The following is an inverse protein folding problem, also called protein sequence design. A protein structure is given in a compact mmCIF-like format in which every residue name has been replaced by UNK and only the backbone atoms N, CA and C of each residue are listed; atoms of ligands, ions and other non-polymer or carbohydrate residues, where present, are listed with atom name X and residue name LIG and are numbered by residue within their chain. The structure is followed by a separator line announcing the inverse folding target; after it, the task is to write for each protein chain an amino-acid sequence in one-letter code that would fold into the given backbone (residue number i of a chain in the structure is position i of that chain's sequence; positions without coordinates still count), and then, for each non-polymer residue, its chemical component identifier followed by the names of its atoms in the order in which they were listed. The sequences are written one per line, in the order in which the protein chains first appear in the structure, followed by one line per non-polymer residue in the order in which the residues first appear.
data_IF_822626009419
#
_entry.id   IF_822626009419
#
_cell.length_a   1.000
_cell.length_b   1.000
_cell.length_c   1.000
_cell.angle_alpha   90.00
_cell.angle_beta   90.00
_cell.angle_gamma   90.00
#
_symmetry.space_group_name_H-M   'P 1'
#
loop_
_entity.id
_entity.type
_entity.pdbx_description
1 polymer ?
#
# COMPACT_ATOMS: atom_id res chain seq x y z
N UNK A 1 -14.60 26.34 -11.69
CA UNK A 1 -15.00 25.14 -11.65
C UNK A 1 -14.16 24.58 -11.92
N UNK A 2 -13.91 23.49 -10.50
CA UNK A 2 -12.99 22.17 -10.97
C UNK A 2 -14.14 20.79 -11.44
N UNK A 3 -13.29 20.33 -11.88
CA UNK A 3 -13.44 19.15 -12.85
C UNK A 3 -13.55 17.63 -11.55
N UNK A 4 -14.80 17.51 -11.56
CA UNK A 4 -15.14 16.83 -10.55
C UNK A 4 -14.81 15.16 -10.42
N UNK A 5 -13.71 14.74 -11.87
CA UNK A 5 -13.54 13.67 -11.80
C UNK A 5 -12.41 13.30 -12.20
N UNK A 6 -10.73 14.44 -11.85
CA UNK A 6 -9.75 14.01 -11.73
C UNK A 6 -9.16 13.43 -10.36
N UNK A 7 -8.32 12.54 -11.10
CA UNK A 7 -7.65 12.20 -10.09
C UNK A 7 -5.83 13.22 -10.26
N UNK A 8 -4.94 12.81 -9.36
CA UNK A 8 -3.68 13.43 -9.48
C UNK A 8 -2.52 12.32 -8.19
N UNK A 9 -1.29 12.73 -9.00
CA UNK A 9 0.18 11.60 -8.52
C UNK A 9 0.85 12.89 -8.29
N UNK A 10 1.40 12.20 -7.23
CA UNK A 10 2.52 13.33 -6.40
C UNK A 10 3.94 12.74 -6.38
N UNK A 11 5.02 12.95 -6.73
CA UNK A 11 6.23 12.25 -6.65
C UNK A 11 6.68 12.40 -5.50
N UNK A 12 7.24 10.66 -5.54
CA UNK A 12 8.13 10.61 -4.46
C UNK A 12 8.97 9.58 -4.55
N UNK A 13 9.74 9.01 -3.50
CA UNK A 13 10.53 8.47 -3.51
C UNK A 13 10.15 6.81 -3.44
N UNK A 14 10.54 6.01 -3.78
CA UNK A 14 9.61 4.80 -4.04
C UNK A 14 10.51 3.76 -2.83
N UNK A 15 11.75 3.73 -2.40
CA UNK A 15 12.40 3.44 -1.55
C UNK A 15 12.27 3.99 -0.22
N UNK A 16 12.08 3.55 0.93
CA UNK A 16 12.02 3.85 2.30
C UNK A 16 10.88 4.78 2.50
N UNK A 17 9.61 4.36 1.62
CA UNK A 17 8.23 5.20 1.91
C UNK A 17 7.06 4.19 1.98
N UNK A 18 6.07 4.55 2.81
CA UNK A 18 4.82 4.35 2.83
C UNK A 18 4.20 5.52 2.53
N UNK A 19 2.56 4.71 1.71
CA UNK A 19 1.67 5.56 1.22
C UNK A 19 0.50 4.83 2.26
N UNK A 20 -0.56 5.82 2.95
CA UNK A 20 -1.18 6.03 3.72
C UNK A 20 -2.42 6.81 3.37
N UNK A 21 -3.89 6.17 3.31
CA UNK A 21 -4.92 7.12 2.96
C UNK A 21 -5.92 6.97 3.89
N UNK A 22 -6.60 8.27 4.53
CA UNK A 22 -7.64 8.62 5.04
C UNK A 22 -8.70 9.70 4.50
N UNK A 23 -9.77 9.90 5.06
CA UNK A 23 -10.68 11.02 4.19
C UNK A 23 -10.27 12.42 4.36
N UNK A 24 -9.15 12.61 5.40
CA UNK A 24 -8.70 14.06 5.37
C UNK A 24 -7.53 14.43 4.51
N UNK A 25 -7.00 13.74 3.46
CA UNK A 25 -6.06 13.16 2.73
C UNK A 25 -5.20 11.84 2.63
N UNK A 26 -4.06 11.93 1.56
CA UNK A 26 -3.21 11.19 1.47
C UNK A 26 -1.47 11.44 2.44
N UNK A 27 -1.36 10.75 3.39
CA UNK A 27 0.31 10.55 4.26
C UNK A 27 1.05 9.43 3.20
N UNK A 28 2.15 10.35 3.70
CA UNK A 28 3.81 9.68 2.39
C UNK A 28 4.44 9.90 4.08
N UNK A 29 4.69 8.56 3.90
CA UNK A 29 5.98 8.85 5.22
C UNK A 29 6.78 7.98 4.94
N UNK A 30 7.91 8.23 4.88
CA UNK A 30 9.69 8.02 4.75
C UNK A 30 10.89 8.52 5.67
N UNK A 31 10.80 7.45 6.40
CA UNK A 31 12.15 7.96 7.46
C UNK A 31 11.61 8.21 8.60
N UNK A 32 12.20 9.19 9.37
CA UNK A 32 11.19 9.93 10.28
C UNK A 32 10.29 11.24 9.91
N UNK A 33 10.08 11.32 8.79
CA UNK A 33 9.57 12.26 7.94
C UNK A 33 7.89 11.65 7.65
N UNK A 34 6.73 12.65 7.97
CA UNK A 34 5.41 12.64 7.47
C UNK A 34 4.67 13.56 6.47
N UNK A 35 5.15 12.91 5.28
CA UNK A 35 4.21 14.37 3.99
C UNK A 35 2.15 14.17 4.57
N UNK A 36 1.76 15.30 4.48
CA UNK A 36 0.31 14.45 4.83
C UNK A 36 0.17 15.70 2.73
N UNK A 37 -0.26 15.38 2.09
CA UNK A 37 -0.96 15.93 0.74
C UNK A 37 -2.59 15.78 0.77
N UNK A 38 -2.93 17.29 0.42
CA UNK A 38 -4.31 17.13 0.43
C UNK A 38 -4.53 18.72 -0.62
N UNK A 39 -4.63 18.29 -1.95
CA UNK A 39 -4.72 18.75 -3.41
C UNK A 39 -3.82 19.69 -3.53
N UNK A 40 -3.79 20.68 -3.43
CA UNK A 40 -2.71 21.86 -3.50
C UNK A 40 -1.83 22.20 -2.08
N UNK A 41 -2.78 21.47 -1.07
CA UNK A 41 -1.58 21.78 0.23
C UNK A 41 -1.08 20.46 0.52
N UNK A 42 0.27 21.16 0.71
CA UNK A 42 1.48 19.86 1.65
C UNK A 42 1.87 19.95 2.64
N UNK A 43 2.02 19.19 3.79
CA UNK A 43 3.14 19.50 4.85
C UNK A 43 3.61 18.60 4.93
N UNK A 44 4.51 18.95 5.86
CA UNK A 44 5.54 18.06 6.40
C UNK A 44 6.01 18.03 7.89
N UNK A 45 5.98 16.85 8.37
CA UNK A 45 6.00 16.86 10.25
C UNK A 45 7.02 15.61 10.06
N UNK A 46 8.29 16.04 11.57
CA UNK A 46 9.09 15.46 11.62
C UNK A 46 9.05 14.76 13.17
N UNK A 47 8.98 13.08 12.59
CA UNK A 47 8.65 11.97 14.37
C UNK A 47 10.49 12.05 14.77
N UNK A 48 11.13 11.77 15.98
CA UNK A 48 12.07 11.57 16.88
C UNK A 48 12.93 10.34 15.62
N UNK A 49 11.81 9.15 15.10
CA UNK A 49 12.40 8.21 14.87
C UNK A 49 11.99 7.53 13.66
N UNK A 50 12.06 6.41 12.87
CA UNK A 50 11.41 6.27 11.74
C UNK A 50 9.75 5.41 11.60
N UNK A 51 9.27 6.08 11.14
CA UNK A 51 7.80 5.57 11.12
C UNK A 51 7.60 4.41 10.82
N UNK A 52 7.03 3.47 10.98
CA UNK A 52 6.52 1.91 10.80
C UNK A 52 5.04 1.98 10.32
N UNK A 53 3.99 3.02 10.71
CA UNK A 53 2.56 2.52 10.20
C UNK A 53 2.30 3.98 10.62
N UNK A 54 1.23 4.42 10.11
CA UNK A 54 0.67 5.69 10.01
C UNK A 54 -1.04 5.00 10.43
N UNK A 55 -1.63 5.40 10.98
CA UNK A 55 -3.36 4.64 11.35
C UNK A 55 -4.35 5.80 11.91
N UNK A 56 -5.55 5.65 12.10
CA UNK A 56 -6.45 5.86 12.60
C UNK A 56 -6.73 5.76 14.10
N UNK A 57 -6.50 6.49 15.09
CA UNK A 57 -6.71 7.07 16.56
C UNK A 57 -8.45 6.82 16.83
N UNK A 58 -8.56 6.22 17.75
CA UNK A 58 -10.11 5.80 18.77
C UNK A 58 -10.41 7.63 18.82
N UNK A 59 -9.67 8.28 18.84
CA UNK A 59 -10.32 9.78 18.95
C UNK A 59 -10.50 10.57 17.16
N UNK A 60 -10.04 9.57 16.70
CA UNK A 60 -10.73 10.22 14.92
C UNK A 60 -9.36 10.78 14.31
N UNK A 61 -8.16 11.65 15.30
CA UNK A 61 -7.02 12.01 14.65
C UNK A 61 -5.78 10.72 14.27
N UNK A 62 -4.89 11.37 13.33
CA UNK A 62 -4.00 10.09 12.61
C UNK A 62 -2.63 10.07 13.69
N UNK A 63 -2.54 8.59 13.55
CA UNK A 63 -1.66 8.60 14.90
C UNK A 63 -0.37 7.61 13.61
N UNK A 64 0.60 8.07 14.43
CA UNK A 64 2.17 7.52 13.68
C UNK A 64 2.69 6.46 14.93
N UNK A 65 3.29 5.29 14.63
CA UNK A 65 4.38 4.49 15.44
C UNK A 65 5.04 4.02 15.02
N UNK A 66 6.16 4.43 15.47
CA UNK A 66 7.74 4.68 15.31
C UNK A 66 8.73 3.50 15.55
N UNK A 67 10.08 3.04 15.32
CA UNK A 67 10.62 2.27 15.30
C UNK A 67 10.41 1.37 16.80
N UNK A 68 10.74 2.29 17.66
CA UNK A 68 10.84 2.30 19.17
C UNK A 68 9.54 1.84 20.11
N UNK A 69 8.47 2.10 19.40
CA UNK A 69 7.46 2.31 19.99
C UNK A 69 6.97 3.21 20.29
N UNK A 70 7.37 4.48 20.09
CA UNK A 70 7.17 5.83 20.43
C UNK A 70 5.59 5.58 19.74
N UNK A 71 4.72 6.72 20.21
CA UNK A 71 3.09 6.45 19.38
C UNK A 71 3.26 8.69 19.35
N UNK A 72 2.75 8.85 18.24
CA UNK A 72 2.30 10.55 17.89
C UNK A 72 0.73 10.33 17.68
N UNK A 73 -0.30 11.80 17.95
CA UNK A 73 -1.15 12.32 17.45
C UNK A 73 -0.55 13.22 16.37
N UNK A 74 -1.06 13.20 15.12
CA UNK A 74 -1.30 14.65 14.34
C UNK A 74 -2.34 14.91 14.97
N UNK A 75 -1.76 16.82 15.42
CA UNK A 75 -2.76 17.84 15.85
C UNK A 75 -2.19 19.16 14.85
N UNK A 76 -3.06 19.90 14.51
CA UNK A 76 -2.94 20.76 13.72
C UNK A 76 -1.61 21.34 12.80
N UNK A 77 -1.15 19.78 12.14
CA UNK A 77 0.27 20.12 11.71
C UNK A 77 1.11 19.39 12.49
N UNK A 78 1.30 19.72 13.36
CA UNK A 78 2.03 18.70 14.71
C UNK A 78 2.21 17.87 15.11
N UNK A 79 3.15 16.78 15.14
CA UNK A 79 2.92 15.60 16.09
C UNK A 79 3.15 15.97 17.03
N UNK A 80 2.66 15.36 17.72
CA UNK A 80 2.29 15.20 19.60
C UNK A 80 2.45 13.93 19.97
N UNK A 81 3.37 13.58 20.91
CA UNK A 81 4.05 12.50 21.34
C UNK A 81 2.84 12.04 22.55
N UNK A 82 1.85 10.56 22.70
CA UNK A 82 1.17 10.45 23.11
C UNK A 82 1.31 9.18 23.87
N UNK A 83 0.77 8.79 24.88
CA UNK A 83 0.53 7.66 25.75
C UNK A 83 -0.20 6.09 24.89
N UNK A 84 0.64 5.49 24.66
CA UNK A 84 -0.59 4.80 23.54
C UNK A 84 -1.52 4.16 24.03
N UNK A 85 -3.01 3.60 23.81
CA UNK A 85 -3.61 2.84 24.07
C UNK A 85 -4.03 1.02 23.47
N UNK A 86 -4.26 0.37 23.61
CA UNK A 86 -4.23 -1.20 23.60
C UNK A 86 -4.82 -0.97 22.41
N UNK A 87 -5.53 -0.10 21.70
CA UNK A 87 -5.82 -0.27 20.28
C UNK A 87 -4.54 0.83 19.02
N UNK A 88 -4.07 1.34 19.97
CA UNK A 88 -2.97 2.48 19.41
C UNK A 88 -1.65 0.83 18.62
N UNK A 89 -1.67 0.07 19.98
CA UNK A 89 -0.51 -0.91 20.52
C UNK A 89 -0.62 -1.87 18.88
N UNK A 90 -2.41 -2.18 18.89
CA UNK A 90 -2.55 -3.17 18.14
C UNK A 90 -2.65 -2.95 16.84
N UNK A 91 -2.44 -2.58 16.42
CA UNK A 91 -2.94 -1.98 14.82
C UNK A 91 -4.33 -0.97 14.54
N UNK A 92 -4.84 -0.81 15.46
CA UNK A 92 -5.90 0.15 15.17
C UNK A 92 -7.23 -0.47 14.20
N UNK A 93 -7.70 -1.80 14.85
CA UNK A 93 -8.86 -2.89 14.39
C UNK A 93 -9.94 -1.64 13.98
N UNK A 94 -10.60 -1.73 12.48
CA UNK A 94 -11.81 -1.28 12.59
C UNK A 94 -12.45 -1.87 13.05
N UNK A 95 -13.99 -1.18 12.78
CA UNK A 95 -15.40 -1.61 13.26
C UNK A 95 -15.65 -3.19 13.14
N UNK A 96 -15.91 -3.76 14.50
CA UNK A 96 -15.80 -5.61 14.11
C UNK A 96 -14.29 -5.82 14.40
N UNK A 97 -13.11 -4.97 14.98
CA UNK A 97 -11.69 -5.87 15.05
C UNK A 97 -11.51 -6.16 16.53
N UNK A 98 -10.31 -7.54 16.57
CA UNK A 98 -10.08 -7.93 17.44
C UNK A 98 -8.72 -7.94 17.68
N UNK A 99 -8.30 -7.62 18.91
CA UNK A 99 -6.91 -7.22 19.65
C UNK A 99 -6.40 -8.35 20.68
N UNK A 100 -4.96 -8.76 20.33
CA UNK A 100 -4.31 -9.22 20.66
C UNK A 100 -3.45 -8.63 22.06
N UNK A 101 -4.05 -8.98 23.21
CA UNK A 101 -3.61 -8.78 24.73
C UNK A 101 -2.56 -9.12 25.34
N UNK A 102 -1.54 -8.84 25.59
CA UNK A 102 -0.52 -9.65 26.61
C UNK A 102 -0.87 -9.27 28.28
N UNK A 103 -0.80 -10.41 29.02
CA UNK A 103 -1.25 -9.90 30.01
C UNK A 103 0.36 -9.74 30.78
N UNK A 104 0.66 -9.42 31.23
CA UNK A 104 2.33 -9.00 32.39
C UNK A 104 1.79 -9.86 33.15
N UNK A 105 2.94 -10.98 33.24
CA UNK A 105 3.01 -12.47 34.40
C UNK A 105 2.68 -13.81 33.82
N UNK A 106 1.62 -14.22 33.53
CA UNK A 106 1.39 -15.60 32.54
C UNK A 106 0.96 -15.46 31.03
N UNK A 107 1.15 -16.63 30.39
CA UNK A 107 1.40 -16.92 29.24
C UNK A 107 0.16 -16.52 28.46
N UNK A 108 1.01 -15.91 26.96
CA UNK A 108 0.50 -14.67 25.92
C UNK A 108 -1.43 -15.68 25.85
N UNK A 109 -1.92 -14.70 26.35
CA UNK A 109 -4.26 -15.02 26.03
C UNK A 109 -4.23 -14.25 24.72
N UNK A 110 -4.68 -14.24 23.73
CA UNK A 110 -5.50 -13.46 22.81
C UNK A 110 -6.63 -13.33 22.95
N UNK A 111 -6.72 -12.06 23.04
CA UNK A 111 -8.19 -11.78 23.38
C UNK A 111 -9.57 -11.40 22.27
N UNK A 112 -10.21 -11.87 21.98
CA UNK A 112 -11.37 -11.05 21.01
C UNK A 112 -12.36 -10.99 21.60
N UNK A 113 -11.99 -9.60 21.29
CA UNK A 113 -13.58 -8.63 22.35
C UNK A 113 -14.68 -8.22 21.19
N UNK A 114 -15.27 -8.15 21.22
CA UNK A 114 -16.48 -7.76 20.80
C UNK A 114 -17.05 -6.27 21.38
N UNK A 115 -16.87 -5.07 21.22
CA UNK A 115 -17.52 -3.79 22.12
C UNK A 115 -18.39 -2.84 21.29
N UNK A 116 -19.55 -3.24 21.52
CA UNK A 116 -20.83 -2.03 21.57
C UNK A 116 -20.51 -0.24 21.01
N UNK A 117 -20.82 0.00 20.46
CA UNK A 117 -20.73 1.44 20.44
C UNK A 117 -20.70 2.25 21.69
N UNK A 118 -21.10 1.96 23.16
CA UNK A 118 -21.02 2.83 23.90
C UNK A 118 -19.62 2.67 24.57
N UNK A 119 -18.72 1.08 23.91
CA UNK A 119 -17.28 0.85 24.52
C UNK A 119 -17.59 -0.45 25.81
N UNK A 120 -18.97 -1.02 25.64
CA UNK A 120 -19.67 -1.77 26.56
C UNK A 120 -18.77 -3.27 26.12
N UNK A 121 -18.20 -3.87 26.85
CA UNK A 121 -18.07 -5.31 26.13
C UNK A 121 -19.31 -6.48 26.09
N UNK A 122 -19.43 -6.74 24.47
CA UNK A 122 -20.47 -7.73 24.60
C UNK A 122 -20.15 -9.44 24.51
N UNK A 123 -18.86 -9.61 24.13
CA UNK A 123 -18.35 -10.83 23.54
C UNK A 123 -17.02 -10.61 24.05
N UNK A 124 -16.66 -11.79 24.61
CA UNK A 124 -14.68 -11.50 24.91
C UNK A 124 -14.49 -13.04 24.59
N UNK A 125 -13.49 -14.00 23.40
CA UNK A 125 -13.38 -15.37 23.56
C UNK A 125 -11.81 -14.97 23.89
N UNK A 126 -11.38 -15.76 24.21
CA UNK A 126 -9.69 -16.27 24.63
C UNK A 126 -9.38 -17.82 23.99
N UNK A 127 -8.09 -17.52 23.56
CA UNK A 127 -7.51 -18.66 22.55
C UNK A 127 -6.15 -18.32 21.72
N UNK A 128 -5.27 -19.41 21.63
CA UNK A 128 -3.88 -18.97 20.88
C UNK A 128 -4.64 -19.41 19.46
N UNK A 129 -4.17 -18.36 18.63
CA UNK A 129 -3.84 -19.01 17.33
C UNK A 129 -5.33 -18.36 16.49
N UNK A 130 -6.41 -17.87 17.00
CA UNK A 130 -7.45 -17.38 16.75
C UNK A 130 -7.57 -15.94 15.85
N UNK A 131 -8.76 -16.36 14.38
CA UNK A 131 -8.32 -15.01 13.82
C UNK A 131 -10.06 -15.20 13.01
N UNK A 132 -10.87 -13.95 13.56
CA UNK A 132 -12.33 -13.99 13.28
C UNK A 132 -12.67 -13.97 11.81
N UNK A 133 -13.71 -14.35 11.26
CA UNK A 133 -13.81 -14.47 10.19
C UNK A 133 -15.18 -13.44 9.52
N UNK A 134 -16.16 -13.49 10.79
CA UNK A 134 -17.26 -13.41 10.69
C UNK A 134 -18.23 -13.73 11.34
N UNK A 135 -19.60 -13.43 11.13
CA UNK A 135 -20.80 -13.53 12.00
C UNK A 135 -21.84 -14.13 10.90
N UNK A 136 -22.75 -15.22 11.53
CA UNK A 136 -23.55 -15.66 10.54
C UNK A 136 -24.79 -16.32 11.51
N UNK A 137 -25.77 -16.27 11.42
CA UNK A 137 -27.38 -16.68 12.17
C UNK A 137 -26.52 -16.65 13.84
N UNK A 138 -26.24 -15.57 14.22
CA UNK A 138 -25.71 -15.00 15.57
C UNK A 138 -24.53 -15.72 16.24
N UNK A 139 -23.78 -16.66 15.30
CA UNK A 139 -22.84 -17.42 15.56
C UNK A 139 -21.37 -16.50 15.18
N UNK A 140 -20.70 -16.42 16.31
CA UNK A 140 -19.08 -16.04 15.32
C UNK A 140 -18.13 -16.93 15.24
N UNK A 141 -17.59 -16.58 14.12
CA UNK A 141 -16.88 -17.56 13.10
C UNK A 141 -15.71 -17.42 13.62
N UNK A 142 -14.20 -18.35 13.87
CA UNK A 142 -13.01 -18.02 13.72
C UNK A 142 -12.10 -18.74 13.06
N UNK A 143 -11.39 -18.70 12.48
CA UNK A 143 -10.21 -19.78 11.92
C UNK A 143 -9.33 -20.12 12.98
N UNK A 144 -9.17 -21.39 13.50
CA UNK A 144 -7.88 -21.61 14.24
C UNK A 144 -6.89 -22.14 13.31
N UNK A 145 -5.75 -21.71 14.22
CA UNK A 145 -4.20 -22.33 13.52
C UNK A 145 -4.05 -23.64 13.87
N UNK A 146 -4.05 -23.95 12.75
CA UNK A 146 -3.57 -25.94 13.19
C UNK A 146 -5.05 -26.91 12.84
N UNK A 147 -6.05 -26.16 13.13
CA UNK A 147 -7.28 -26.73 13.39
C UNK A 147 -8.36 -26.76 12.33
N UNK A 148 -8.93 -25.58 11.46
CA UNK A 148 -9.51 -24.59 10.80
C UNK A 148 -10.80 -24.06 11.01
N UNK A 149 -11.44 -23.82 10.40
CA UNK A 149 -12.86 -22.79 10.74
C UNK A 149 -13.47 -23.55 11.98
N UNK A 150 -13.84 -22.56 13.08
CA UNK A 150 -14.31 -23.17 14.30
C UNK A 150 -15.32 -21.74 14.88
N UNK A 151 -16.46 -22.08 15.51
CA UNK A 151 -17.68 -21.13 16.25
C UNK A 151 -17.27 -21.71 17.66
N UNK A 152 -17.80 -20.43 18.86
CA UNK A 152 -18.55 -20.93 19.67
C UNK A 152 -19.64 -21.08 20.02
N UNK A 153 -20.21 -21.99 20.59
CA UNK A 153 -21.35 -22.64 21.64
C UNK A 153 -21.24 -23.04 22.87
N UNK A 154 -22.10 -22.81 23.56
CA UNK A 154 -22.59 -23.14 24.90
C UNK A 154 -21.03 -23.62 25.66
N UNK A 155 -19.81 -22.87 25.74
CA UNK A 155 -18.74 -22.75 26.49
C UNK A 155 -17.68 -23.49 25.82
N UNK A 156 -18.00 -23.41 24.61
CA UNK A 156 -17.07 -24.68 24.05
C UNK A 156 -16.62 -24.31 22.40
N UNK A 157 -15.77 -24.66 21.74
CA UNK A 157 -15.00 -24.45 20.80
C UNK A 157 -15.65 -25.80 19.35
N UNK A 158 -16.29 -25.27 18.81
CA UNK A 158 -17.34 -26.48 17.96
C UNK A 158 -16.26 -26.20 16.57
N UNK A 159 -15.74 -27.26 16.00
CA UNK A 159 -15.61 -27.29 14.54
C UNK A 159 -16.54 -27.01 13.27
N UNK A 160 -16.66 -26.69 12.57
CA UNK A 160 -17.27 -25.73 11.36
C UNK A 160 -16.99 -27.38 10.44
N UNK A 161 -15.47 -26.76 9.52
CA UNK A 161 -14.97 -27.74 9.26
C UNK A 161 -13.01 -27.40 9.02
N UNK A 162 -12.48 -28.39 8.30
CA UNK A 162 -10.86 -27.96 8.78
C UNK A 162 -10.43 -28.99 7.27
N UNK A 163 -10.01 -27.67 6.59
CA UNK A 163 -9.45 -27.10 5.44
C UNK A 163 -8.90 -28.49 4.72
N UNK A 164 -8.45 -28.99 3.74
CA UNK A 164 -7.52 -29.93 2.68
C UNK A 164 -6.44 -28.68 2.31
N UNK A 165 -6.25 -27.59 2.42
CA UNK A 165 -5.08 -26.69 2.17
C UNK A 165 -4.02 -27.38 3.27
N UNK A 166 -2.67 -27.27 2.31
CA UNK A 166 -1.47 -27.48 2.64
C UNK A 166 -0.66 -25.91 4.18
N UNK A 167 -1.13 -25.06 2.96
CA UNK A 167 -0.59 -23.65 3.90
C UNK A 167 -1.82 -22.76 3.43
N UNK A 168 -2.87 -22.22 4.97
CA UNK A 168 -3.61 -21.06 4.51
C UNK A 168 -3.08 -19.51 4.18
N UNK A 169 -3.25 -19.06 3.47
CA UNK A 169 -2.65 -17.72 3.40
C UNK A 169 -3.96 -16.77 3.79
N UNK A 170 -4.99 -17.05 3.26
CA UNK A 170 -5.83 -15.59 3.83
C UNK A 170 -7.55 -17.12 3.99
N UNK A 171 -8.44 -15.93 4.72
CA UNK A 171 -9.11 -16.83 4.62
C UNK A 171 -10.60 -15.76 5.27
N UNK A 172 -11.82 -15.97 4.30
CA UNK A 172 -13.31 -14.62 5.05
C UNK A 172 -13.74 -14.84 4.23
N UNK A 173 -15.12 -14.54 5.09
CA UNK A 173 -16.79 -14.50 4.94
C UNK A 173 -16.96 -13.84 3.39
N UNK A 174 -17.60 -14.60 2.39
CA UNK A 174 -18.11 -14.07 0.91
C UNK A 174 -19.99 -13.70 1.25
N UNK A 175 -20.07 -13.19 2.15
CA UNK A 175 -21.54 -13.75 2.58
C UNK A 175 -22.11 -14.52 3.03
N UNK A 176 -22.91 -16.07 2.51
CA UNK A 176 -22.88 -16.90 3.54
C UNK A 176 -21.94 -18.28 3.23
N UNK A 177 -20.68 -17.81 2.67
CA UNK A 177 -19.38 -18.81 2.40
C UNK A 177 -18.36 -18.58 2.86
N UNK A 178 -17.55 -19.61 3.55
CA UNK A 178 -16.36 -18.69 3.68
C UNK A 178 -15.15 -19.61 2.43
N UNK A 179 -14.54 -18.54 1.78
CA UNK A 179 -13.32 -18.84 1.19
C UNK A 179 -12.18 -18.77 1.93
N UNK A 180 -11.37 -20.28 2.06
CA UNK A 180 -10.21 -20.09 1.96
C UNK A 180 -9.12 -20.15 0.95
N UNK A 181 -8.03 -19.71 1.06
CA UNK A 181 -6.76 -19.53 0.22
C UNK A 181 -5.63 -19.93 0.54
N UNK A 182 -4.91 -20.82 -0.11
CA UNK A 182 -4.01 -21.25 0.15
C UNK A 182 -3.35 -21.89 -0.85
N UNK A 183 -1.55 -22.88 -0.61
CA UNK A 183 -1.27 -23.83 -1.29
C UNK A 183 -1.99 -25.35 -1.31
N UNK A 184 -2.08 -25.81 -2.73
CA UNK A 184 -2.25 -27.37 -2.69
C UNK A 184 -0.70 -28.60 -2.56
N UNK A 185 -0.93 -29.40 -2.65
CA UNK A 185 0.62 -30.45 -2.19
C UNK A 185 1.89 -30.24 -2.80
N UNK A 186 0.96 -29.77 -4.48
CA UNK A 186 2.04 -29.15 -5.54
C UNK A 186 2.61 -27.72 -5.50
N UNK A 187 2.18 -27.38 -4.64
CA UNK A 187 2.52 -25.41 -4.37
C UNK A 187 1.62 -24.50 -5.08
N UNK A 188 0.69 -25.37 -5.66
CA UNK A 188 -0.52 -24.90 -6.87
C UNK A 188 -1.27 -24.10 -5.80
N UNK A 189 -1.85 -22.76 -6.57
CA UNK A 189 -3.25 -21.92 -5.65
C UNK A 189 -4.33 -22.86 -5.60
N UNK A 190 -4.82 -23.17 -4.59
CA UNK A 190 -6.19 -23.60 -4.11
C UNK A 190 -7.13 -22.67 -3.27
N UNK A 191 -8.42 -22.70 -3.60
CA UNK A 191 -9.44 -21.92 -2.73
C UNK A 191 -10.61 -23.26 -2.61
N UNK A 192 -10.29 -22.94 -1.27
CA UNK A 192 -12.00 -24.13 -0.56
C UNK A 192 -13.41 -22.83 -0.20
N UNK A 193 -13.99 -24.01 -0.85
CA UNK A 193 -15.31 -22.98 -0.47
C UNK A 193 -16.13 -23.55 0.34
N UNK A 194 -16.84 -23.41 1.31
CA UNK A 194 -17.72 -23.72 2.41
C UNK A 194 -18.58 -22.75 2.26
N UNK A 195 -20.14 -23.43 2.38
CA UNK A 195 -21.69 -22.66 2.67
C UNK A 195 -21.65 -22.99 4.09
N UNK A 196 -21.86 -21.78 4.65
CA UNK A 196 -22.83 -21.76 5.98
C UNK A 196 -23.85 -22.45 6.75
N UNK A 197 -24.48 -22.24 5.50
CA UNK A 197 -26.55 -22.61 5.48
C UNK A 197 -26.50 -24.38 5.03
N UNK A 198 -25.40 -24.66 4.42
CA UNK A 198 -25.49 -26.45 4.61
C UNK A 198 -24.30 -27.00 5.36
N UNK A 199 -23.14 -26.03 5.79
CA UNK A 199 -22.30 -26.83 7.20
C UNK A 199 -21.40 -27.41 6.01
N UNK A 200 -21.07 -27.23 4.46
CA UNK A 200 -20.22 -28.25 3.79
C UNK A 200 -19.65 -27.83 2.81
N UNK A 201 -18.38 -28.13 2.16
CA UNK A 201 -17.40 -28.31 1.23
C UNK A 201 -18.56 -28.32 -0.36
N UNK A 202 -18.48 -26.85 -0.31
CA UNK A 202 -19.48 -27.22 -1.92
C UNK A 202 -18.49 -27.20 -2.95
N UNK A 203 -17.21 -26.29 -2.74
CA UNK A 203 -15.98 -26.23 -3.86
C UNK A 203 -15.00 -26.29 -3.45
N UNK A 204 -13.89 -26.89 -4.49
CA UNK A 204 -12.35 -26.45 -4.30
C UNK A 204 -11.90 -26.47 -5.90
N UNK A 205 -11.20 -25.29 -5.91
CA UNK A 205 -10.58 -24.90 -7.24
C UNK A 205 -9.04 -24.41 -6.65
N UNK A 206 -8.60 -25.68 -7.77
CA UNK A 206 -7.32 -25.21 -7.70
C UNK A 206 -6.85 -24.57 -9.11
N UNK A 207 -5.63 -23.68 -9.27
CA UNK A 207 -5.39 -22.96 -10.36
C UNK A 207 -3.56 -22.93 -10.59
N UNK A 208 -2.97 -23.49 -11.75
CA UNK A 208 -1.70 -23.22 -12.17
C UNK A 208 -1.01 -21.73 -11.74
N UNK A 209 -0.99 -20.81 -10.76
CA UNK A 209 -0.19 -20.26 -10.24
C UNK A 209 -0.06 -20.20 -8.58
N UNK A 210 0.95 -19.45 -8.29
CA UNK A 210 1.74 -19.87 -6.96
C UNK A 210 1.12 -19.24 -5.74
N UNK A 211 -0.09 -18.78 -5.97
CA UNK A 211 -0.95 -18.09 -4.97
C UNK A 211 -0.70 -16.42 -4.90
N UNK A 212 -1.10 -16.09 -3.88
CA UNK A 212 -0.75 -14.76 -3.92
C UNK A 212 -1.73 -14.12 -2.63
N UNK A 213 -1.25 -12.72 -1.73
CA UNK A 213 -2.24 -11.87 -0.82
C UNK A 213 -3.88 -11.80 -1.68
N UNK A 214 -4.91 -12.25 -0.99
CA UNK A 214 -6.24 -11.55 -1.22
C UNK A 214 -6.61 -10.32 -0.78
N UNK A 215 -6.68 -9.18 -1.97
CA UNK A 215 -7.11 -7.82 -1.28
C UNK A 215 -8.54 -7.53 -2.30
N UNK A 216 -8.81 -6.26 -1.40
CA UNK A 216 -9.86 -5.43 -2.56
C UNK A 216 -11.33 -6.71 -2.73
N UNK A 217 -11.83 -7.09 -1.76
CA UNK A 217 -13.03 -7.94 -1.86
C UNK A 217 -14.44 -7.10 -1.97
N UNK A 218 -15.04 -6.61 -3.47
CA UNK A 218 -16.54 -5.85 -3.69
C UNK A 218 -17.69 -6.99 -4.42
N UNK A 219 -18.32 -6.61 -3.33
CA UNK A 219 -20.17 -7.57 -4.25
C UNK A 219 -20.58 -6.44 -5.12
N UNK A 220 -20.82 -7.06 -6.31
CA UNK A 220 -21.81 -6.24 -7.28
C UNK A 220 -23.01 -7.60 -7.82
N UNK A 221 -23.99 -7.16 -7.59
CA UNK A 221 -25.50 -8.01 -7.99
C UNK A 221 -25.00 -9.49 -8.01
N UNK A 222 -24.40 -9.91 -6.74
CA UNK A 222 -24.50 -11.26 -6.54
C UNK A 222 -22.99 -11.60 -6.75
N UNK A 223 -22.61 -11.37 -7.08
CA UNK A 223 -21.09 -11.29 -7.48
C UNK A 223 -19.51 -10.91 -6.84
N UNK A 224 -19.13 -11.51 -5.93
CA UNK A 224 -18.01 -10.99 -5.37
C UNK A 224 -16.61 -11.44 -6.71
N UNK A 225 -16.20 -9.94 -6.71
CA UNK A 225 -14.93 -9.83 -7.41
C UNK A 225 -13.78 -9.15 -6.25
N UNK A 226 -12.40 -10.02 -6.43
CA UNK A 226 -11.21 -9.75 -5.45
C UNK A 226 -10.12 -10.36 -6.74
N UNK A 227 -9.12 -9.54 -6.25
CA UNK A 227 -7.66 -9.82 -6.62
C UNK A 227 -7.25 -10.84 -5.59
N UNK A 228 -6.33 -12.08 -6.36
CA UNK A 228 -5.55 -13.06 -5.70
C UNK A 228 -4.56 -13.12 -6.15
N UNK A 229 -3.44 -12.48 -5.53
CA UNK A 229 -1.96 -12.18 -6.53
C UNK A 229 -2.51 -10.31 -7.01
N UNK A 230 -1.97 -10.89 -8.63
CA UNK A 230 -1.74 -9.44 -9.42
C UNK A 230 -3.17 -9.92 -10.25
N UNK A 231 -3.89 -11.27 -9.91
CA UNK A 231 -5.31 -11.33 -11.17
C UNK A 231 -6.65 -10.95 -9.94
N UNK A 232 -7.30 -11.06 -11.43
CA UNK A 232 -8.70 -10.68 -11.01
C UNK A 232 -9.57 -11.97 -10.98
N UNK A 233 -10.26 -12.14 -9.55
CA UNK A 233 -10.89 -13.12 -10.05
C UNK A 233 -12.44 -13.03 -9.64
N UNK A 234 -13.64 -13.44 -10.06
CA UNK A 234 -15.02 -13.48 -9.29
C UNK A 234 -15.59 -15.05 -8.92
N UNK A 235 -16.66 -14.64 -8.17
CA UNK A 235 -17.20 -15.79 -7.22
C UNK A 235 -18.80 -15.72 -7.10
N UNK A 236 -20.08 -16.67 -7.71
CA UNK A 236 -21.27 -16.38 -7.94
C UNK A 236 -21.86 -16.88 -6.83
N UNK A 237 -21.08 -16.94 -5.73
CA UNK A 237 -21.64 -17.97 -4.69
C UNK A 237 -21.43 -19.43 -4.83
N UNK A 238 -20.62 -20.10 -6.04
CA UNK A 238 -20.92 -21.62 -6.37
C UNK A 238 -19.46 -21.49 -7.16
N UNK A 239 -18.97 -20.81 -8.15
CA UNK A 239 -17.76 -21.24 -9.06
C UNK A 239 -16.81 -20.05 -8.36
N UNK A 240 -15.76 -20.08 -8.43
CA UNK A 240 -14.12 -19.10 -8.85
C UNK A 240 -14.16 -19.18 -9.57
N UNK A 241 -14.33 -17.41 -10.65
CA UNK A 241 -13.48 -17.72 -12.12
C UNK A 241 -12.57 -16.95 -12.21
N UNK A 242 -11.42 -17.40 -13.02
CA UNK A 242 -10.31 -16.17 -13.33
C UNK A 242 -10.51 -15.32 -14.10
N UNK A 243 -11.11 -14.39 -13.96
CA UNK A 243 -11.25 -13.29 -14.71
C UNK A 243 -10.07 -11.99 -15.51
N UNK A 244 -9.98 -11.80 -17.03
CA UNK A 244 -9.43 -11.32 -17.50
C UNK A 244 -7.64 -12.19 -17.54
N UNK A 245 -7.64 -13.20 -17.96
CA UNK A 245 -6.68 -13.97 -17.70
C UNK A 245 -5.15 -13.39 -18.19
N UNK A 246 -4.33 -13.70 -17.73
CA UNK A 246 -2.96 -12.80 -18.46
C UNK A 246 -2.78 -11.33 -17.76
N UNK A 247 -3.84 -10.96 -17.48
CA UNK A 247 -3.42 -9.43 -17.27
C UNK A 247 -3.26 -9.53 -15.75
N UNK A 248 -1.74 -8.66 -15.71
CA UNK A 248 -1.57 -8.24 -14.11
C UNK A 248 -2.74 -6.99 -13.90
N UNK A 249 -3.10 -6.94 -12.33
CA UNK A 249 -4.32 -6.40 -11.90
C UNK A 249 -4.21 -5.19 -10.77
N UNK A 250 -3.27 -4.28 -10.96
CA UNK A 250 -2.96 -3.09 -9.72
C UNK A 250 -4.26 -2.82 -8.88
N UNK A 251 -5.05 -2.56 -9.67
CA UNK A 251 -6.55 -2.58 -8.86
C UNK A 251 -7.73 -2.49 -9.52
N UNK A 252 -9.00 -2.23 -8.78
CA UNK A 252 -9.97 -1.83 -9.66
C UNK A 252 -11.57 -1.51 -8.44
N UNK A 253 -12.02 -1.04 -9.23
CA UNK A 253 -13.43 -0.29 -8.59
C UNK A 253 -14.53 -1.17 -9.21
N UNK A 254 -15.74 -1.16 -8.51
CA UNK A 254 -17.25 -1.76 -9.22
C UNK A 254 -18.24 -0.58 -9.12
N UNK A 255 -18.83 -0.23 -10.07
CA UNK A 255 -20.08 0.75 -10.38
C UNK A 255 -21.79 0.23 -10.79
N UNK A 256 -22.54 0.73 -10.45
CA UNK A 256 -23.50 0.15 -11.61
C UNK A 256 -23.39 0.32 -13.15
N UNK A 257 -22.09 1.02 -13.70
CA UNK A 257 -22.26 1.20 -15.04
C UNK A 257 -21.14 -0.09 -15.54
N UNK A 258 -20.19 -0.31 -14.27
CA UNK A 258 -19.16 -1.18 -14.86
C UNK A 258 -18.34 -1.47 -13.74
N UNK A 259 -17.02 -1.49 -14.67
CA UNK A 259 -15.40 -2.56 -13.49
C UNK A 259 -14.59 -1.42 -14.15
N UNK A 260 -13.70 -0.53 -13.17
CA UNK A 260 -12.53 0.23 -13.70
C UNK A 260 -11.78 -1.08 -13.43
N UNK A 261 -10.64 -0.89 -14.15
CA UNK A 261 -9.40 -2.19 -13.68
C UNK A 261 -7.97 -1.47 -14.19
N UNK A 262 -7.15 -0.80 -13.18
CA UNK A 262 -6.03 -0.64 -13.26
C UNK A 262 -4.76 -1.62 -13.58
N UNK A 263 -4.30 -1.62 -14.74
CA UNK A 263 -3.41 -2.30 -15.67
C UNK A 263 -1.88 -2.36 -14.68
N UNK A 264 -1.28 -3.04 -13.79
CA UNK A 264 0.16 -3.49 -13.83
C UNK A 264 1.12 -3.28 -14.41
N UNK A 265 0.52 -3.82 -15.88
CA UNK A 265 1.86 -3.98 -16.79
C UNK A 265 1.82 -3.15 -17.84
N UNK A 266 0.96 -2.43 -18.14
CA UNK A 266 0.59 -1.55 -19.44
C UNK A 266 0.65 0.11 -19.50
N UNK A 267 0.33 0.22 -18.21
CA UNK A 267 -0.14 1.62 -18.22
C UNK A 267 -1.10 2.54 -18.41
N UNK A 268 -2.07 1.91 -17.89
CA UNK A 268 -3.76 1.98 -18.77
C UNK A 268 -4.41 1.85 -18.00
N UNK A 269 -5.89 2.50 -17.65
CA UNK A 269 -6.97 1.93 -16.75
C UNK A 269 -8.21 1.90 -18.10
N UNK A 270 -8.77 0.68 -18.34
CA UNK A 270 -9.91 0.55 -18.87
C UNK A 270 -11.24 -0.03 -17.86
N UNK A 271 -12.40 0.74 -18.39
CA UNK A 271 -13.32 0.85 -18.13
C UNK A 271 -14.31 -0.02 -18.81
N UNK A 272 -14.75 -1.73 -18.22
CA UNK A 272 -15.51 -2.70 -18.81
C UNK A 272 -16.45 -2.57 -18.39
N UNK A 273 -17.69 -3.14 -19.62
CA UNK A 273 -18.86 -3.78 -18.61
C UNK A 273 -18.90 -4.72 -17.69
N UNK A 274 -20.11 -5.31 -17.11
CA UNK A 274 -19.89 -5.95 -15.85
C UNK A 274 -19.46 -7.58 -15.80
N UNK A 275 -19.40 -7.71 -17.32
CA UNK A 275 -19.21 -9.36 -17.59
C UNK A 275 -17.66 -9.16 -17.90
N UNK A 276 -17.23 -8.36 -18.15
CA UNK A 276 -15.55 -7.82 -18.27
C UNK A 276 -15.08 -8.41 -19.83
N UNK A 277 -16.42 -7.78 -20.77
CA UNK A 277 -16.15 -8.99 -22.39
C UNK A 277 -15.67 -7.25 -22.47
N UNK A 278 -15.89 -6.22 -22.77
CA UNK A 278 -16.03 -5.38 -23.61
C UNK A 278 -15.63 -3.90 -22.96
N UNK A 279 -14.72 -3.40 -23.35
CA UNK A 279 -13.55 -2.20 -22.98
C UNK A 279 -15.06 -0.88 -23.56
N UNK A 280 -15.39 -0.21 -22.79
CA UNK A 280 -15.63 0.86 -23.19
C UNK A 280 -15.30 2.18 -22.60
N UNK A 281 -14.17 2.18 -22.33
CA UNK A 281 -13.43 3.64 -22.06
C UNK A 281 -12.23 3.04 -21.25
N UNK A 282 -11.40 3.50 -22.47
CA UNK A 282 -9.40 3.38 -21.99
C UNK A 282 -8.67 4.68 -21.95
N UNK A 283 -8.24 5.09 -20.35
CA UNK A 283 -7.44 5.84 -20.13
C UNK A 283 -5.81 5.21 -20.12
N UNK A 284 -5.19 6.35 -20.76
CA UNK A 284 -3.49 5.92 -20.84
C UNK A 284 -2.86 6.67 -19.79
N UNK A 285 -1.90 6.02 -18.99
CA UNK A 285 -0.93 7.08 -17.70
C UNK A 285 -0.76 8.28 -18.69
N UNK A 286 -0.38 9.18 -18.21
CA UNK A 286 0.31 10.44 -18.98
C UNK A 286 1.91 10.73 -18.88
N UNK A 287 2.21 9.58 -18.07
CA UNK A 287 3.89 8.92 -18.48
C UNK A 287 4.59 7.86 -18.66
N UNK A 288 5.00 7.75 -20.08
CA UNK A 288 5.12 6.65 -20.68
C UNK A 288 6.00 5.88 -19.89
N UNK A 289 6.10 4.58 -20.03
CA UNK A 289 6.41 3.12 -19.08
C UNK A 289 6.22 3.05 -17.96
N UNK A 290 5.77 4.06 -17.12
CA UNK A 290 4.92 4.06 -15.70
C UNK A 290 3.78 2.88 -15.93
N UNK A 291 3.46 2.27 -14.56
CA UNK A 291 2.26 1.17 -14.14
C UNK A 291 1.47 1.71 -12.94
N UNK A 292 0.41 0.98 -13.33
CA UNK A 292 -0.23 0.75 -11.68
C UNK A 292 0.51 0.17 -10.81
N UNK A 293 0.35 -0.04 -9.45
CA UNK A 293 0.91 -0.95 -8.54
C UNK A 293 0.53 -0.73 -7.27
N UNK A 294 0.14 -2.05 -6.92
CA UNK A 294 -1.07 -1.75 -5.37
C UNK A 294 -1.80 -0.70 -5.43
N UNK A 295 -2.54 -0.63 -5.87
CA UNK A 295 -3.91 0.26 -5.23
C UNK A 295 -4.99 -0.31 -4.32
N UNK A 296 -5.63 0.33 -3.47
CA UNK A 296 -6.63 0.40 -2.92
C UNK A 296 -7.55 0.97 -2.49
N UNK A 297 -8.46 0.13 -2.52
CA UNK A 297 -10.27 1.04 -2.72
C UNK A 297 -10.12 2.35 -0.67
N UNK A 298 -10.42 3.48 -0.79
CA UNK A 298 -10.31 3.93 0.17
C UNK A 298 -12.06 5.02 0.20
N UNK A 299 -12.91 4.39 0.77
CA UNK A 299 -14.75 5.34 0.50
C UNK A 299 -14.74 5.50 -0.48
N UNK A 300 -14.51 6.77 -1.30
CA UNK A 300 -14.59 7.06 -2.65
C UNK A 300 -13.52 7.45 -3.83
N UNK A 301 -12.57 6.73 -3.55
CA UNK A 301 -11.31 6.89 -4.61
C UNK A 301 -10.49 5.50 -4.06
N UNK A 302 -9.72 5.37 -5.25
CA UNK A 302 -8.60 4.21 -5.16
C UNK A 302 -7.69 5.47 -4.96
N UNK A 303 -5.93 4.42 -4.07
CA UNK A 303 -5.07 5.19 -3.74
C UNK A 303 -4.03 3.92 -3.56
N UNK A 304 -2.96 4.60 -4.39
CA UNK A 304 -1.85 3.44 -4.83
C UNK A 304 -1.27 4.28 -5.35
N UNK A 305 0.06 3.61 -6.00
CA UNK A 305 1.00 4.65 -6.75
C UNK A 305 1.78 3.87 -7.81
N UNK A 306 2.38 4.81 -8.93
CA UNK A 306 2.73 4.72 -10.41
C UNK A 306 4.22 4.73 -10.17
N UNK A 307 4.69 3.49 -11.11
CA UNK A 307 6.37 2.98 -11.22
C UNK A 307 6.46 2.51 -12.42
N UNK A 308 7.91 3.05 -12.55
CA UNK A 308 8.51 2.62 -13.46
C UNK A 308 8.48 1.53 -13.94
N UNK A 309 7.94 0.76 -14.81
CA UNK A 309 7.52 -1.09 -15.28
C UNK A 309 8.82 -1.93 -14.92
N UNK A 310 9.56 -1.53 -15.17
CA UNK A 310 11.03 -2.37 -15.35
C UNK A 310 11.90 -1.74 -14.34
N UNK A 311 11.85 -1.22 -13.32
CA UNK A 311 12.04 -1.12 -11.80
C UNK A 311 11.27 -0.68 -10.30
N UNK A 312 11.94 -1.75 -9.36
CA UNK A 312 11.15 -1.55 -8.29
C UNK A 312 11.36 -0.65 -7.34
N UNK A 313 12.34 0.36 -7.80
CA UNK A 313 12.80 1.79 -6.99
C UNK A 313 12.87 2.73 -7.99
N UNK A 314 13.54 3.79 -7.42
CA UNK A 314 13.52 5.28 -7.93
C UNK A 314 12.33 5.82 -7.78
N UNK A 315 12.11 6.85 -8.76
CA UNK A 315 10.77 8.20 -8.26
C UNK A 315 9.95 7.24 -8.73
N UNK A 316 8.43 7.24 -8.07
CA UNK A 316 7.21 6.84 -7.87
C UNK A 316 6.35 8.09 -8.20
N UNK A 317 4.82 8.23 -7.95
CA UNK A 317 3.91 8.61 -7.63
C UNK A 317 2.75 8.22 -6.88
N UNK A 318 2.78 8.78 -6.02
CA UNK A 318 1.68 8.44 -5.09
C UNK A 318 0.48 8.84 -5.54
N UNK A 319 -0.92 7.97 -5.64
CA UNK A 319 -1.98 8.92 -6.88
C UNK A 319 -3.29 8.36 -6.20
N UNK A 320 -3.84 9.55 -6.28
CA UNK A 320 -5.23 9.25 -5.92
C UNK A 320 -6.31 9.01 -6.85
N UNK A 321 -7.25 8.34 -7.09
CA UNK A 321 -8.16 8.43 -7.77
C UNK A 321 -9.57 8.51 -7.64
N UNK A 322 -10.91 9.47 -8.34
CA UNK A 322 -12.06 8.99 -7.72
C UNK A 322 -12.70 7.88 -8.33
N UNK A 323 -13.81 7.50 -7.57
CA UNK A 323 -14.21 6.56 -8.36
C UNK A 323 -15.01 7.03 -9.42
N UNK A 324 -15.31 7.21 -10.87
CA UNK A 324 -15.85 7.83 -11.78
C UNK A 324 -17.46 6.69 -12.02
N UNK A 325 -18.34 6.96 -11.60
CA UNK A 325 -20.02 6.01 -11.69
C UNK A 325 -19.86 5.38 -13.15
N UNK A 326 -19.41 6.25 -14.23
CA UNK A 326 -19.87 5.91 -15.30
C UNK A 326 -18.12 6.51 -16.31
N UNK A 327 -17.52 5.29 -16.37
CA UNK A 327 -15.99 5.47 -17.36
C UNK A 327 -14.81 5.47 -16.73
N UNK A 328 -13.99 6.04 -16.96
CA UNK A 328 -12.38 5.62 -16.27
C UNK A 328 -11.87 7.18 -15.66
N UNK A 329 -11.71 7.44 -14.21
CA UNK A 329 -11.55 8.56 -13.79
C UNK A 329 -9.75 8.96 -15.20
N UNK A 330 -9.73 10.47 -15.10
CA UNK A 330 -8.74 11.45 -15.49
C UNK A 330 -7.33 11.32 -14.46
N UNK A 331 -6.53 11.52 -15.27
CA UNK A 331 -5.15 11.38 -14.02
C UNK A 331 -4.25 12.65 -14.43
N UNK A 332 -3.97 13.73 -13.50
CA UNK A 332 -3.03 14.27 -14.00
C UNK A 332 -1.69 14.27 -12.50
N UNK A 333 -0.41 14.17 -13.18
CA UNK A 333 0.71 14.01 -12.62
C UNK A 333 1.48 15.52 -12.15
N UNK A 334 1.62 15.49 -10.64
CA UNK A 334 3.00 16.29 -10.31
C UNK A 334 3.86 16.84 -11.40
N UNK A 335 4.67 17.90 -12.22
CA UNK A 335 5.64 18.37 -12.79
C UNK A 335 7.12 18.59 -12.03
N UNK A 336 8.12 17.69 -12.49
CA UNK A 336 9.41 17.86 -11.59
C UNK A 336 9.59 19.44 -11.79
N UNK A 337 10.04 19.57 -10.73
CA UNK A 337 10.43 21.11 -10.12
C UNK A 337 11.95 21.08 -10.57
N UNK A 338 12.99 20.13 -10.95
CA UNK A 338 14.04 20.34 -11.09
C UNK A 338 14.72 19.86 -12.67
N UNK A 339 15.60 20.08 -13.27
CA UNK A 339 16.14 19.69 -14.14
C UNK A 339 17.94 18.58 -13.51
N UNK A 340 18.06 17.80 -14.88
CA UNK A 340 18.94 16.94 -14.37
C UNK A 340 20.32 17.22 -15.56
N UNK A 341 21.14 17.47 -15.22
CA UNK A 341 22.65 17.64 -16.38
C UNK A 341 23.37 16.89 -15.99
N UNK A 342 23.98 15.83 -17.41
CA UNK A 342 25.46 15.16 -16.75
C UNK A 342 26.42 16.37 -16.89
N UNK A 343 27.41 16.00 -15.96
CA UNK A 343 28.78 16.90 -15.68
C UNK A 343 29.96 16.22 -16.10
N UNK A 344 30.57 15.91 -17.06
CA UNK A 344 31.72 15.09 -17.29
C UNK A 344 32.84 15.34 -16.23
N UNK A 345 33.18 14.26 -15.95
CA UNK A 345 34.41 13.88 -14.88
C UNK A 345 35.33 13.17 -15.19
N UNK A 346 36.46 13.63 -16.00
CA UNK A 346 37.31 12.58 -17.09
C UNK A 346 36.85 11.98 -17.45
N UNK A 347 36.81 10.58 -17.14
CA UNK A 347 36.12 9.24 -18.19
C UNK A 347 34.58 8.87 -17.65
N UNK A 348 34.22 9.63 -16.26
CA UNK A 348 32.54 9.23 -15.79
C UNK A 348 32.18 10.65 -15.79
N UNK A 349 30.81 10.52 -15.46
CA UNK A 349 30.36 12.05 -14.95
C UNK A 349 29.44 12.00 -13.87
N UNK A 350 28.98 13.14 -13.39
CA UNK A 350 28.46 13.26 -11.97
C UNK A 350 27.35 13.71 -12.62
N UNK A 351 26.03 13.31 -12.06
CA UNK A 351 24.63 14.09 -12.18
C UNK A 351 24.48 15.35 -11.67
N UNK A 352 24.18 16.69 -11.60
CA UNK A 352 23.86 17.76 -11.61
C UNK A 352 22.74 17.70 -11.46
N UNK A 353 21.40 18.31 -10.28
CA UNK A 353 20.16 17.95 -10.52
C UNK A 353 19.95 19.93 -9.67
N UNK A 354 19.01 20.90 -11.18
CA UNK A 354 18.83 21.96 -10.36
C UNK A 354 17.63 22.63 -10.07
N UNK A 355 17.13 22.37 -9.03
CA UNK A 355 15.71 22.83 -8.36
C UNK A 355 15.39 24.63 -9.10
N UNK A 356 14.33 24.69 -9.12
CA UNK A 356 13.49 25.27 -9.63
C UNK A 356 13.15 26.55 -8.42
N UNK A 357 12.99 28.07 -9.01
CA UNK A 357 12.28 28.77 -7.71
C UNK A 357 11.78 29.03 -7.10
N UNK A 358 11.08 29.75 -6.24
CA UNK A 358 10.00 29.62 -5.54
C UNK A 358 8.93 28.32 -4.90
N UNK A 359 10.05 27.23 -5.10
CA UNK A 359 9.28 25.69 -4.52
C UNK A 359 8.80 26.05 -2.95
N UNK A 360 8.08 25.82 -2.72
CA UNK A 360 7.29 25.70 -0.92
C UNK A 360 8.25 24.20 -0.91
N UNK A 361 9.02 24.33 0.37
CA UNK A 361 10.12 23.39 0.95
C UNK A 361 9.26 22.05 1.52
N UNK A 362 7.59 21.43 1.42
CA UNK A 362 7.96 20.29 2.03
C UNK A 362 7.52 19.68 0.30
N UNK A 363 7.62 19.73 -0.54
CA UNK A 363 7.36 19.72 -1.93
C UNK A 363 8.74 19.91 -2.40
N UNK A 364 9.50 20.65 -2.33
CA UNK A 364 11.45 20.44 -2.67
C UNK A 364 12.12 19.43 -2.00
N UNK A 365 11.50 19.19 -0.48
CA UNK A 365 12.34 18.06 0.34
C UNK A 365 11.80 16.83 -0.43
N UNK A 366 10.64 16.42 -0.73
CA UNK A 366 9.80 15.34 -1.64
C UNK A 366 10.78 15.02 -2.53
N UNK A 367 10.72 16.02 -3.31
CA UNK A 367 11.08 15.86 -4.82
C UNK A 367 12.63 15.74 -4.97
N UNK A 368 13.10 16.10 -4.13
CA UNK A 368 14.83 16.10 -3.58
C UNK A 368 14.54 14.78 -3.13
N UNK A 369 14.26 14.14 -2.53
CA UNK A 369 14.63 12.37 -2.27
C UNK A 369 14.00 11.65 -3.52
N UNK A 370 12.89 11.99 -4.02
CA UNK A 370 12.91 11.45 -4.97
C UNK A 370 13.85 11.21 -6.30
N UNK A 371 14.02 12.20 -6.72
CA UNK A 371 15.19 12.39 -7.63
C UNK A 371 16.76 11.75 -7.51
N UNK A 372 16.51 12.02 -6.16
CA UNK A 372 17.80 11.40 -5.40
C UNK A 372 17.79 10.05 -5.52
N UNK A 373 16.87 9.42 -5.59
CA UNK A 373 16.49 7.84 -5.67
C UNK A 373 16.68 7.06 -6.62
N UNK A 374 15.90 8.23 -7.48
CA UNK A 374 16.09 7.60 -9.35
C UNK A 374 17.14 7.97 -10.02
N UNK A 375 18.02 8.96 -9.00
CA UNK A 375 19.25 8.67 -10.08
C UNK A 375 20.16 7.54 -9.97
N UNK A 376 19.98 7.02 -8.49
CA UNK A 376 20.76 6.04 -8.30
C UNK A 376 20.41 4.53 -8.83
N UNK A 377 19.10 4.49 -8.47
CA UNK A 377 17.89 3.22 -9.08
C UNK A 377 18.45 3.22 -10.84
N UNK A 378 18.56 4.37 -11.72
CA UNK A 378 18.69 4.59 -13.08
C UNK A 378 20.64 4.38 -13.56
N UNK A 379 21.13 4.17 -12.23
CA UNK A 379 22.27 4.28 -12.58
C UNK A 379 23.49 3.20 -11.74
N UNK A 380 22.58 2.16 -11.36
CA UNK A 380 23.33 1.09 -10.80
C UNK A 380 23.37 0.10 -11.27
N UNK A 381 22.37 -0.46 -12.61
CA UNK A 381 22.97 -1.34 -13.69
C UNK A 381 23.25 -1.12 -14.78
N UNK A 382 24.23 -1.28 -15.62
CA UNK A 382 24.92 -0.94 -16.74
C UNK A 382 23.48 -1.93 -17.41
N UNK A 383 23.20 -3.13 -17.39
CA UNK A 383 22.50 -3.82 -17.84
C UNK A 383 21.06 -3.11 -18.68
N UNK A 384 20.95 -2.80 -17.55
CA UNK A 384 19.65 -2.04 -17.53
C UNK A 384 19.64 -0.64 -18.45
N UNK A 385 20.52 0.53 -18.04
CA UNK A 385 21.47 1.30 -18.57
C UNK A 385 22.26 1.59 -19.03
N UNK A 386 22.84 1.28 -20.18
CA UNK A 386 23.90 1.17 -20.66
C UNK A 386 25.01 2.59 -20.60
N UNK A 387 24.22 3.58 -19.61
CA UNK A 387 25.24 4.98 -19.26
C UNK A 387 25.20 4.58 -17.73
N UNK A 388 24.59 4.22 -16.93
CA UNK A 388 25.15 3.44 -15.97
C UNK A 388 26.56 3.32 -15.64
N UNK A 389 27.29 2.47 -16.75
CA UNK A 389 29.10 2.07 -17.16
C UNK A 389 29.36 3.60 -17.06
N UNK A 390 29.14 4.81 -17.26
CA UNK A 390 29.74 5.85 -17.08
C UNK A 390 29.59 6.93 -16.01
N UNK A 391 28.90 6.33 -15.11
CA UNK A 391 28.09 7.04 -13.98
C UNK A 391 29.17 7.02 -12.62
N UNK A 392 29.28 8.27 -12.57
CA UNK A 392 30.51 8.58 -11.44
C UNK A 392 30.02 7.92 -9.72
N UNK A 393 28.50 7.95 -9.80
CA UNK A 393 28.09 7.68 -8.34
C UNK A 393 27.59 8.99 -7.56
N UNK A 394 27.87 9.89 -8.46
CA UNK A 394 28.10 11.28 -7.61
C UNK A 394 26.97 12.23 -8.01
N UNK A 395 25.88 12.82 -7.15
CA UNK A 395 24.86 13.81 -7.78
C UNK A 395 24.88 14.93 -6.79
N UNK A 396 24.52 15.68 -7.67
CA UNK A 396 25.13 17.22 -6.77
C UNK A 396 23.46 18.09 -7.02
N UNK A 397 23.19 18.08 -5.87
CA UNK A 397 21.64 18.60 -6.07
C UNK A 397 21.22 20.53 -5.53
N UNK A 398 21.39 21.38 -6.59
CA UNK A 398 21.50 22.43 -6.53
C UNK A 398 20.29 23.52 -6.06
N UNK A 399 20.52 24.37 -5.37
CA UNK A 399 18.89 25.15 -4.98
C UNK A 399 19.32 26.50 -4.50
N UNK A 400 18.28 27.25 -5.75
CA UNK A 400 18.65 28.42 -5.84
C UNK A 400 17.83 29.56 -4.67
N UNK A 401 16.98 29.01 -4.32
CA UNK A 401 16.28 29.66 -3.37
C UNK A 401 16.46 29.55 -1.57
N UNK A 402 16.78 31.06 -0.92
CA UNK A 402 17.51 30.62 0.20
C UNK A 402 16.68 29.95 1.34
N UNK A 403 17.75 29.52 1.37
CA UNK A 403 16.73 28.10 2.45
C UNK A 403 17.27 28.20 3.89
N UNK A 404 16.53 28.23 5.22
CA UNK A 404 16.98 28.40 6.60
C UNK A 404 17.93 26.86 6.82
N UNK A 405 18.74 27.31 7.98
CA UNK A 405 19.27 26.27 8.69
C UNK A 405 19.18 25.07 9.23
N UNK A 406 17.73 24.83 9.66
CA UNK A 406 16.64 23.76 9.96
C UNK A 406 16.53 22.96 8.68
N UNK A 407 15.83 23.61 7.64
CA UNK A 407 15.58 23.16 6.09
C UNK A 407 16.52 22.90 5.30
N UNK A 408 18.05 23.43 5.45
CA UNK A 408 19.36 22.67 4.74
C UNK A 408 19.47 21.40 5.81
N UNK A 409 19.62 21.74 7.03
CA UNK A 409 19.93 20.48 8.18
C UNK A 409 18.78 19.16 7.80
N UNK A 410 17.35 19.47 7.38
CA UNK A 410 16.78 18.33 6.90
C UNK A 410 16.79 17.96 5.19
N UNK A 411 16.97 18.85 4.66
CA UNK A 411 17.44 18.00 3.20
C UNK A 411 18.78 17.20 3.61
N UNK A 412 19.45 17.52 4.00
CA UNK A 412 21.23 16.87 4.24
C UNK A 412 20.50 15.33 5.19
N UNK A 413 19.77 15.15 6.14
CA UNK A 413 18.96 13.96 6.82
C UNK A 413 18.47 13.33 5.74
N UNK A 414 17.43 13.66 5.20
CA UNK A 414 16.38 12.69 4.38
C UNK A 414 17.69 12.20 3.35
N UNK A 415 18.50 13.29 2.12
CA UNK A 415 19.47 12.74 1.59
C UNK A 415 20.41 11.95 2.38
N UNK A 416 21.11 11.57 3.55
CA UNK A 416 21.92 10.52 4.38
C UNK A 416 21.01 9.33 4.72
N UNK A 417 19.89 9.36 4.68
CA UNK A 417 18.93 8.02 5.09
C UNK A 417 18.59 7.75 4.15
N UNK A 418 18.22 8.42 2.94
CA UNK A 418 18.04 7.67 1.34
C UNK A 418 19.71 7.09 0.98
N UNK A 419 20.73 7.77 1.07
CA UNK A 419 21.94 7.06 0.60
C UNK A 419 22.64 5.72 1.58
N UNK A 420 22.18 6.11 2.75
CA UNK A 420 22.25 4.77 3.67
C UNK A 420 21.73 3.26 2.84
N UNK A 421 20.03 3.26 1.91
CA UNK A 421 19.71 2.25 1.77
C UNK A 421 20.76 1.96 0.49
N UNK A 422 21.45 2.58 0.24
CA UNK A 422 22.47 2.32 -1.18
C UNK A 422 24.07 1.68 -0.63
N UNK A 423 23.68 1.99 0.40
CA UNK A 423 25.44 1.68 1.24
C UNK A 423 25.44 -0.13 0.73
N UNK A 424 27.13 -0.13 0.28
CA UNK A 424 27.40 -1.49 -0.32
C UNK A 424 27.52 -1.21 -1.98
N UNK A 425 26.84 -0.49 -2.68
CA UNK A 425 26.79 0.00 -3.99
C UNK A 425 28.24 0.67 -4.16
N UNK A 426 28.35 0.18 -5.24
CA UNK A 426 29.69 1.03 -5.95
C UNK A 426 29.29 1.60 -7.51
N UNK A 427 29.73 2.57 -7.81
CA UNK A 427 29.50 3.07 -9.15
C UNK A 427 30.26 2.52 -10.31
N UNK A 428 29.74 2.40 -11.08
CA UNK A 428 30.56 0.65 -11.97
C UNK A 428 32.04 1.48 -12.34
N UNK A 429 31.70 2.92 -12.87
CA UNK A 429 32.79 3.70 -13.29
C UNK A 429 34.11 3.92 -12.60
N UNK A 430 33.50 3.90 -11.54
CA UNK A 430 34.64 4.45 -10.79
C UNK A 430 34.77 3.61 -9.07
N UNK A 431 33.94 2.64 -8.99
CA UNK A 431 34.40 1.65 -7.68
C UNK A 431 33.94 2.85 -6.44
N UNK A 432 33.36 3.77 -6.45
CA UNK A 432 33.11 5.02 -5.78
C UNK A 432 31.62 4.24 -4.72
N UNK A 433 31.17 4.41 -3.92
CA UNK A 433 30.47 4.23 -3.43
C UNK A 433 28.99 5.25 -3.91
N UNK A 434 28.03 5.52 -3.91
CA UNK A 434 27.16 6.29 -4.14
C UNK A 434 26.88 7.24 -3.43
N UNK A 435 26.92 8.48 -3.90
CA UNK A 435 27.24 9.42 -2.49
C UNK A 435 26.21 10.63 -3.44
N UNK A 436 25.96 12.32 -2.59
CA UNK A 436 25.84 13.30 -3.05
C UNK A 436 25.79 14.02 -2.08
N UNK A 437 26.02 15.85 -2.80
CA UNK A 437 26.49 16.94 -2.42
C UNK A 437 25.51 18.31 -2.60
N UNK A 438 24.78 18.84 -1.40
CA UNK A 438 23.98 19.80 -1.41
C UNK A 438 25.25 21.18 -1.42
N UNK A 439 24.42 22.05 -2.59
CA UNK A 439 24.84 23.43 -3.34
C UNK A 439 23.55 24.20 -2.51
N UNK A 440 23.78 25.24 -1.98
CA UNK A 440 23.09 26.16 -1.42
C UNK A 440 23.58 27.23 -2.18
N UNK A 441 22.47 28.16 -2.70
CA UNK A 441 22.74 29.46 -3.27
C UNK A 441 23.73 30.73 -2.06
#
# INVERSE_FOLDING_TARGET
MISVNNGYGYIYSGFGSMLDSFPEGVFISSFDMLWKLSGSSESVSLAREDVVSVYRRKNGLIGLRCSSDIFYQLSNEQLEEVIPDSYDKFGCGKFKDFYREYERGRSSKVVHRLTRSDSSVEYEFSGQGLAFLGDWSDLFIFHQRGRGVVFWERGEWKLLFAPSLQDIHYVRCFGKCILLFGSDQAGRAQCEVFDLGSSELIGCFVFDYSGGAVSNALLHDDDWHFLWGEELFSFDGRVINRVLPKSSVAGYYVTEQGICILSGNEGVMRFYDHGLRHIKEEVVVPLPGYVFSSFILAEDRLVGYLRAANRQAGLFYAVTLPICVDGCPSLELEQALYQIEKHPRGQAFDLIVRFSEGVAFPTLLRQTLAVLDDSYSLHRNPESNPEAALFSGRVELYFIDPLTEEQKNLLQHGCQRLCALYLGREAPATGESFNFRLVFA
#
